data_IF_222939411913
#
_entry.id   IF_222939411913
#
_cell.length_a   1.000
_cell.length_b   1.000
_cell.length_c   1.000
_cell.angle_alpha   90.00
_cell.angle_beta   90.00
_cell.angle_gamma   90.00
#
_symmetry.space_group_name_H-M   'P 1'
#
loop_
_entity.id
_entity.type
_entity.pdbx_description
1 polymer ?
#
# COMPACT_ATOMS: atom_id res chain seq x y z
N UNK A 1 -8.69 -10.21 30.40
CA UNK A 1 -7.37 -10.08 31.35
C UNK A 1 -7.12 -8.31 31.04
N UNK A 2 -7.25 -7.56 29.67
CA UNK A 2 -7.58 -6.25 29.57
C UNK A 2 -7.94 -5.35 31.24
N UNK A 3 -9.14 -6.08 31.30
CA UNK A 3 -9.85 -4.76 32.25
C UNK A 3 -9.56 -5.50 33.92
N UNK A 4 -8.36 -5.87 33.98
CA UNK A 4 -7.73 -5.61 35.39
C UNK A 4 -6.40 -5.20 35.10
N UNK A 5 -6.05 -4.36 34.14
CA UNK A 5 -5.41 -3.40 34.17
C UNK A 5 -5.60 -2.31 34.80
N UNK A 6 -4.19 -1.53 35.91
CA UNK A 6 -4.65 -0.53 36.56
C UNK A 6 -4.32 1.06 36.07
N UNK A 7 -4.44 0.56 34.89
CA UNK A 7 -4.37 2.01 33.52
C UNK A 7 -5.24 1.86 32.85
N UNK A 8 -6.31 2.98 32.62
CA UNK A 8 -6.89 3.19 31.37
C UNK A 8 -6.42 2.87 29.96
N UNK A 9 -7.10 1.85 29.08
CA UNK A 9 -6.48 1.50 28.08
C UNK A 9 -6.95 2.89 26.88
N UNK A 10 -8.37 3.90 26.76
CA UNK A 10 -8.68 4.60 25.81
C UNK A 10 -7.52 5.50 25.22
N UNK A 11 -6.85 6.36 26.39
CA UNK A 11 -6.13 7.38 26.00
C UNK A 11 -4.91 6.90 25.09
N UNK A 12 -4.25 5.78 25.39
CA UNK A 12 -2.98 5.14 24.05
C UNK A 12 -3.65 4.58 22.86
N UNK A 13 -4.69 4.14 22.89
CA UNK A 13 -5.31 3.32 21.17
C UNK A 13 -5.51 4.59 20.44
N UNK A 14 -5.47 6.26 20.87
CA UNK A 14 -5.61 6.88 20.13
C UNK A 14 -4.65 7.75 19.44
N UNK A 15 -2.82 6.98 20.27
CA UNK A 15 -1.82 7.34 20.72
C UNK A 15 -1.27 6.52 19.20
N UNK A 16 -1.15 5.22 19.51
CA UNK A 16 -1.21 4.36 18.96
C UNK A 16 -1.82 4.26 17.04
N UNK A 17 -2.73 4.56 16.81
CA UNK A 17 -3.94 5.04 16.06
C UNK A 17 -3.28 5.72 15.43
N UNK A 18 -2.98 7.25 15.80
CA UNK A 18 -1.69 7.88 15.03
C UNK A 18 -0.66 7.58 14.25
N UNK A 19 -0.27 6.91 15.26
CA UNK A 19 1.57 6.39 14.91
C UNK A 19 1.00 5.43 13.63
N UNK A 20 -0.33 5.11 13.71
CA UNK A 20 -0.27 3.74 12.59
C UNK A 20 0.77 2.69 12.80
N UNK A 21 1.18 2.55 13.77
CA UNK A 21 1.87 1.09 14.35
C UNK A 21 1.07 -0.48 15.05
N UNK A 22 1.05 -1.13 14.47
CA UNK A 22 0.38 -2.41 14.88
C UNK A 22 1.14 -2.75 16.39
N UNK A 23 0.21 -2.82 17.36
CA UNK A 23 0.28 -2.88 18.62
C UNK A 23 -0.59 -3.85 19.75
N UNK A 24 -0.09 -4.49 20.31
CA UNK A 24 -0.51 -5.53 20.92
C UNK A 24 -0.89 -5.53 22.42
N UNK A 25 -1.64 -5.49 23.33
CA UNK A 25 -1.59 -5.42 25.00
C UNK A 25 -1.42 -6.47 25.88
N UNK A 26 -0.75 -6.34 26.89
CA UNK A 26 -0.77 -7.68 27.63
C UNK A 26 -0.51 -6.61 29.14
N UNK A 27 -1.24 -7.89 29.81
CA UNK A 27 -1.17 -7.28 31.33
C UNK A 27 -0.80 -8.56 32.28
N UNK A 28 0.49 -8.26 32.99
CA UNK A 28 0.85 -9.66 33.89
C UNK A 28 0.39 -9.37 35.34
N UNK A 29 -0.75 -10.72 35.33
CA UNK A 29 -1.10 -10.88 36.42
C UNK A 29 -0.40 -11.43 37.40
N UNK A 30 -0.57 -11.44 38.70
CA UNK A 30 0.44 -11.59 39.74
C UNK A 30 0.79 -13.05 40.06
N UNK A 31 0.10 -14.03 38.96
CA UNK A 31 0.80 -15.45 39.03
C UNK A 31 1.73 -15.55 37.75
N UNK A 32 1.33 -14.64 36.58
CA UNK A 32 1.92 -15.25 35.54
C UNK A 32 3.42 -14.01 35.80
N UNK A 33 3.15 -13.18 36.27
CA UNK A 33 4.34 -11.71 36.92
C UNK A 33 5.09 -12.96 38.13
N UNK A 34 4.94 -13.51 39.17
CA UNK A 34 5.77 -14.32 40.20
C UNK A 34 6.42 -15.84 39.17
N UNK A 35 5.58 -16.28 38.41
CA UNK A 35 6.09 -17.41 37.74
C UNK A 35 7.32 -17.22 36.42
N UNK A 36 7.39 -15.94 36.36
CA UNK A 36 7.70 -15.92 34.93
C UNK A 36 7.15 -16.10 33.61
N UNK A 37 5.84 -16.39 33.94
CA UNK A 37 5.28 -17.07 32.72
C UNK A 37 4.11 -16.05 32.52
N UNK A 38 3.86 -15.54 31.16
CA UNK A 38 2.38 -14.90 30.54
C UNK A 38 2.10 -16.03 29.37
N UNK A 39 0.24 -15.71 29.15
CA UNK A 39 -0.16 -16.42 28.14
C UNK A 39 0.04 -15.30 27.02
N UNK A 40 0.75 -15.82 25.85
CA UNK A 40 0.61 -15.24 24.34
C UNK A 40 -1.04 -15.31 23.89
N UNK A 41 -1.23 -13.73 24.24
CA UNK A 41 -3.23 -13.84 23.99
C UNK A 41 -3.33 -13.79 22.16
N UNK A 42 -4.06 -14.09 21.74
CA UNK A 42 -4.46 -13.79 20.43
C UNK A 42 -3.80 -12.87 19.59
N UNK A 43 -4.45 -11.50 20.44
CA UNK A 43 -3.70 -9.77 19.42
C UNK A 43 -1.87 -9.99 19.83
N UNK A 44 -1.94 -11.04 20.45
CA UNK A 44 0.03 -10.86 20.59
C UNK A 44 0.54 -12.41 19.45
N UNK A 45 0.03 -13.39 19.48
CA UNK A 45 -0.10 -13.89 18.35
C UNK A 45 0.28 -13.31 17.25
N UNK A 46 -0.63 -12.96 17.25
CA UNK A 46 -1.06 -12.12 15.17
C UNK A 46 -0.26 -10.99 15.32
N UNK A 47 0.18 -10.26 15.94
CA UNK A 47 1.67 -9.00 15.69
C UNK A 47 2.20 -9.65 15.81
N UNK A 48 3.09 -11.24 16.39
CA UNK A 48 4.46 -11.54 16.08
C UNK A 48 4.38 -12.04 14.77
N UNK A 49 3.25 -12.44 14.03
CA UNK A 49 3.03 -13.51 13.13
C UNK A 49 2.74 -12.50 12.16
N UNK A 50 2.19 -11.47 11.66
CA UNK A 50 2.00 -10.29 10.97
C UNK A 50 3.59 -9.59 10.44
N UNK A 51 4.07 -9.49 11.85
CA UNK A 51 5.62 -8.96 11.97
C UNK A 51 6.55 -9.53 11.18
N UNK A 52 6.24 -11.52 11.38
CA UNK A 52 6.91 -12.83 11.13
C UNK A 52 8.31 -12.98 11.50
N UNK A 53 8.03 -11.97 12.85
CA UNK A 53 8.92 -12.82 14.09
C UNK A 53 8.85 -13.95 14.75
N UNK A 54 7.37 -14.77 15.10
CA UNK A 54 7.25 -15.98 15.63
C UNK A 54 5.54 -16.21 14.97
N UNK A 55 5.52 -17.63 14.31
CA UNK A 55 4.23 -18.03 14.48
C UNK A 55 4.18 -19.40 15.39
N UNK A 56 3.25 -19.30 16.40
CA UNK A 56 3.02 -20.40 17.53
C UNK A 56 2.62 -21.41 17.12
N UNK A 57 1.68 -21.66 16.11
CA UNK A 57 1.03 -22.66 15.66
C UNK A 57 2.39 -23.87 14.95
N UNK A 58 2.88 -23.18 14.13
CA UNK A 58 3.96 -24.14 14.07
C UNK A 58 5.09 -24.30 14.79
N UNK A 59 5.21 -23.87 15.69
CA UNK A 59 6.46 -23.61 17.31
C UNK A 59 5.87 -25.58 17.94
N UNK A 60 7.05 -26.07 17.80
CA UNK A 60 6.68 -28.03 18.47
C UNK A 60 6.95 -27.59 20.34
N UNK A 61 5.98 -27.94 20.63
CA UNK A 61 5.63 -27.95 22.48
C UNK A 61 7.76 -28.24 23.58
N UNK A 62 7.53 -27.94 24.46
CA UNK A 62 8.88 -28.32 25.06
C UNK A 62 10.01 -27.33 25.59
N UNK A 63 10.64 -26.94 26.57
CA UNK A 63 11.56 -25.97 26.61
C UNK A 63 12.45 -25.84 25.64
N UNK A 64 12.95 -27.23 25.30
CA UNK A 64 13.99 -26.83 23.73
C UNK A 64 13.64 -26.73 22.48
N UNK A 65 12.00 -25.92 22.31
CA UNK A 65 11.67 -25.28 21.22
C UNK A 65 11.49 -24.20 21.61
N UNK A 66 12.29 -23.84 22.65
CA UNK A 66 12.14 -22.09 23.01
C UNK A 66 12.52 -21.45 22.08
N UNK A 67 11.65 -20.37 21.80
CA UNK A 67 12.30 -19.06 20.64
C UNK A 67 13.09 -18.35 21.77
N UNK A 68 13.82 -17.34 21.27
CA UNK A 68 14.50 -16.33 22.04
C UNK A 68 14.71 -15.33 20.63
N UNK A 69 14.15 -13.85 21.52
CA UNK A 69 14.10 -13.31 20.34
C UNK A 69 14.19 -11.78 21.07
N UNK A 70 15.15 -10.77 20.68
CA UNK A 70 15.39 -9.86 20.71
C UNK A 70 14.40 -8.66 21.13
N UNK A 71 14.65 -7.87 22.62
CA UNK A 71 13.47 -7.33 23.12
C UNK A 71 14.21 -6.00 23.63
N UNK A 72 13.30 -5.23 23.73
CA UNK A 72 14.09 -3.96 24.63
C UNK A 72 12.76 -3.46 25.54
N UNK A 73 13.42 -2.96 26.96
CA UNK A 73 12.73 -2.03 27.64
C UNK A 73 12.20 -0.92 27.32
N UNK A 74 11.30 -0.14 27.42
CA UNK A 74 11.02 1.13 26.82
C UNK A 74 11.02 2.23 28.10
N UNK A 75 12.16 3.10 27.99
CA UNK A 75 12.07 4.04 29.34
C UNK A 75 11.91 5.16 28.77
N UNK A 76 11.79 6.54 29.38
CA UNK A 76 11.15 7.77 29.11
C UNK A 76 12.53 8.25 27.71
N UNK A 77 13.69 8.28 28.22
CA UNK A 77 14.78 8.45 27.57
C UNK A 77 15.77 7.34 27.40
N UNK A 78 15.55 5.97 27.36
CA UNK A 78 16.68 5.42 26.72
C UNK A 78 15.83 4.02 26.58
N UNK A 79 16.98 2.76 25.80
CA UNK A 79 15.90 1.51 25.65
C UNK A 79 16.85 0.48 26.55
N UNK A 80 16.53 -0.25 27.74
CA UNK A 80 17.50 -1.28 28.09
C UNK A 80 17.21 -2.68 27.03
N UNK A 81 18.43 -3.22 26.74
CA UNK A 81 18.07 -4.48 26.22
C UNK A 81 17.63 -5.18 26.87
N UNK A 82 16.30 -6.21 26.12
CA UNK A 82 16.27 -7.69 27.36
C UNK A 82 16.10 -8.79 26.03
N UNK A 83 15.75 -9.80 26.23
CA UNK A 83 15.16 -11.13 25.66
C UNK A 83 13.80 -11.43 25.79
N UNK A 84 12.80 -11.81 25.25
CA UNK A 84 11.82 -11.99 24.94
C UNK A 84 11.70 -14.01 24.79
N UNK A 85 11.17 -14.77 25.41
CA UNK A 85 11.10 -16.07 25.32
C UNK A 85 9.87 -16.89 25.18
N UNK A 86 9.92 -17.45 23.83
CA UNK A 86 8.32 -17.69 23.03
C UNK A 86 8.17 -19.16 23.16
N UNK A 87 7.60 -19.73 23.91
CA UNK A 87 7.52 -21.47 23.94
C UNK A 87 5.94 -22.04 23.97
N UNK A 88 6.10 -23.21 23.87
CA UNK A 88 5.04 -23.87 23.74
C UNK A 88 5.32 -24.83 25.01
N UNK A 89 4.47 -24.59 25.96
CA UNK A 89 4.52 -25.96 26.96
C UNK A 89 4.49 -27.51 26.79
N UNK A 90 4.82 -28.63 27.52
CA UNK A 90 4.46 -29.82 27.09
C UNK A 90 3.56 -30.10 28.11
N UNK A 91 2.04 -29.63 27.38
CA UNK A 91 0.88 -30.01 28.34
C UNK A 91 -0.44 -30.64 26.39
N UNK A 92 -1.59 -30.76 27.12
CA UNK A 92 -2.39 -31.48 26.16
C UNK A 92 -2.82 -30.44 24.97
N UNK A 93 -2.21 -29.19 25.57
CA UNK A 93 -2.74 -27.70 24.28
C UNK A 93 -1.46 -27.10 23.52
N UNK A 94 -0.73 -26.85 25.03
CA UNK A 94 0.59 -26.01 24.78
C UNK A 94 0.45 -25.07 24.63
N UNK A 95 -0.44 -24.22 25.44
CA UNK A 95 -1.14 -22.67 25.37
C UNK A 95 0.24 -21.53 25.08
N UNK A 96 0.43 -21.07 24.22
CA UNK A 96 1.72 -20.26 23.83
C UNK A 96 1.57 -19.28 24.47
N UNK A 97 3.50 -19.01 25.35
CA UNK A 97 3.74 -18.47 26.32
C UNK A 97 4.76 -17.42 25.61
N UNK A 98 4.52 -16.43 26.32
CA UNK A 98 5.82 -15.05 26.63
C UNK A 98 6.39 -14.71 27.76
N UNK A 99 7.70 -14.41 27.67
CA UNK A 99 7.95 -14.34 29.02
C UNK A 99 9.23 -12.73 28.67
N UNK A 100 9.75 -12.17 29.18
CA UNK A 100 10.69 -10.90 28.70
C UNK A 100 11.82 -11.17 30.39
N UNK A 101 12.77 -11.23 29.70
CA UNK A 101 14.09 -11.41 31.18
C UNK A 101 14.27 -10.45 31.78
N UNK A 102 13.85 -9.93 33.28
CA UNK A 102 14.29 -8.81 33.98
C UNK A 102 13.00 -7.86 33.86
N UNK A 103 11.58 -8.45 33.62
CA UNK A 103 10.51 -7.76 33.23
C UNK A 103 10.18 -7.94 34.86
N UNK A 104 10.53 -8.55 35.93
CA UNK A 104 10.40 -8.01 37.35
C UNK A 104 11.18 -6.65 37.83
N UNK A 105 12.09 -6.21 36.85
CA UNK A 105 12.91 -4.73 37.55
C UNK A 105 12.28 -3.91 36.58
N UNK A 106 11.45 -4.02 35.90
CA UNK A 106 10.63 -3.25 34.64
C UNK A 106 9.18 -2.65 35.14
N UNK A 107 8.27 -3.43 35.40
CA UNK A 107 7.17 -3.52 36.08
C UNK A 107 6.61 -4.25 37.26
N UNK A 108 5.05 -3.62 37.40
CA UNK A 108 4.24 -4.37 38.64
C UNK A 108 3.80 -5.39 38.01
N UNK A 109 2.58 -5.83 38.54
CA UNK A 109 1.40 -7.13 37.87
C UNK A 109 0.36 -5.47 38.35
N UNK A 110 0.07 -6.43 37.05
CA UNK A 110 -1.31 -5.53 36.60
C UNK A 110 -1.03 -4.42 36.03
N UNK A 111 0.32 -4.16 35.74
CA UNK A 111 0.66 -2.61 34.86
C UNK A 111 0.37 -2.85 33.38
N UNK A 112 -0.45 -2.41 32.43
CA UNK A 112 -0.56 -2.29 30.73
C UNK A 112 0.69 -2.03 29.88
N UNK A 113 0.59 -3.22 29.80
CA UNK A 113 2.13 -3.29 28.89
C UNK A 113 1.43 -2.95 27.28
N UNK A 114 2.25 -2.10 26.63
CA UNK A 114 2.02 -2.29 24.91
C UNK A 114 3.03 -2.90 24.52
N UNK A 115 3.08 -3.84 23.32
CA UNK A 115 4.42 -4.83 23.06
C UNK A 115 3.38 -4.52 21.76
N UNK A 116 4.89 -3.69 20.75
CA UNK A 116 5.13 -3.31 19.26
C UNK A 116 6.42 -3.89 18.83
N UNK A 117 6.46 -4.04 17.67
CA UNK A 117 7.70 -5.30 17.09
C UNK A 117 8.06 -4.20 15.91
N UNK A 118 9.37 -3.71 16.35
CA UNK A 118 10.26 -2.62 14.95
C UNK A 118 11.62 -3.26 14.88
N UNK A 119 12.24 -3.24 13.55
CA UNK A 119 13.41 -4.22 13.04
C UNK A 119 13.88 -6.05 13.82
N UNK A 120 12.64 -6.81 13.91
CA UNK A 120 12.20 -7.98 14.40
C UNK A 120 12.31 -7.92 15.74
N UNK A 121 12.32 -7.09 16.50
CA UNK A 121 12.55 -6.71 18.14
C UNK A 121 11.31 -6.39 18.95
N UNK A 122 11.46 -7.11 19.93
CA UNK A 122 9.47 -6.62 20.44
C UNK A 122 10.33 -5.29 21.62
N UNK A 123 9.64 -4.43 21.45
CA UNK A 123 9.32 -3.32 22.22
C UNK A 123 8.25 -3.21 23.58
N UNK A 124 8.80 -3.34 24.32
CA UNK A 124 7.68 -3.54 25.63
C UNK A 124 7.62 -2.03 26.37
N UNK A 125 6.62 -1.56 26.43
CA UNK A 125 6.11 0.02 26.85
C UNK A 125 5.04 -0.17 27.90
N UNK A 126 5.77 0.39 29.01
CA UNK A 126 4.81 0.18 30.72
C UNK A 126 4.27 1.22 30.30
N UNK A 127 2.87 1.54 30.14
CA UNK A 127 1.52 2.14 30.06
C UNK A 127 1.23 2.90 31.03
N UNK A 128 1.64 1.71 32.29
CA UNK A 128 1.01 2.37 33.90
C UNK A 128 2.55 3.60 34.32
N UNK A 129 3.25 3.28 33.94
CA UNK A 129 4.37 4.54 34.38
C UNK A 129 4.07 5.89 33.95
N UNK A 130 3.67 6.81 34.89
CA UNK A 130 3.37 8.45 34.38
C UNK A 130 4.57 8.60 33.43
N UNK A 131 5.59 8.35 33.59
CA UNK A 131 6.90 9.26 33.03
C UNK A 131 6.91 8.77 31.45
N UNK A 132 6.75 7.52 30.58
CA UNK A 132 6.05 6.81 29.91
C UNK A 132 5.01 6.65 29.44
N UNK A 133 4.09 6.64 30.15
CA UNK A 133 3.06 7.62 29.36
C UNK A 133 2.87 8.78 28.56
N UNK A 134 3.59 9.91 29.90
CA UNK A 134 3.41 11.35 29.52
C UNK A 134 4.39 11.30 27.96
N UNK A 135 5.96 10.80 27.96
CA UNK A 135 6.60 10.21 26.86
C UNK A 135 5.61 9.80 25.69
N UNK A 136 5.14 8.98 25.31
CA UNK A 136 4.19 8.87 24.35
C UNK A 136 3.19 10.16 24.05
N UNK A 137 2.57 10.58 24.88
CA UNK A 137 1.23 11.38 24.96
C UNK A 137 1.94 12.24 24.20
N UNK A 138 3.11 13.34 24.98
CA UNK A 138 3.26 14.51 24.89
C UNK A 138 5.11 14.52 23.30
N UNK A 139 4.67 13.86 22.58
CA UNK A 139 6.40 14.23 21.31
C UNK A 139 7.51 13.74 22.44
N UNK A 140 7.64 13.08 23.35
CA UNK A 140 8.57 12.42 24.33
C UNK A 140 9.27 11.80 23.05
N UNK A 141 10.38 11.02 23.72
CA UNK A 141 11.09 10.03 23.62
C UNK A 141 10.07 8.76 23.04
N UNK A 142 9.90 8.22 23.79
CA UNK A 142 8.73 7.13 23.55
C UNK A 142 7.91 7.26 22.38
N UNK A 143 7.30 8.59 22.05
CA UNK A 143 6.70 8.69 20.64
C UNK A 143 7.66 8.51 19.80
N UNK A 144 8.70 9.70 19.89
CA UNK A 144 9.70 9.64 18.77
C UNK A 144 10.54 8.28 18.25
N UNK A 145 10.46 7.62 19.42
CA UNK A 145 11.16 5.50 19.22
C UNK A 145 9.98 4.96 18.59
N UNK A 146 8.96 4.95 18.58
CA UNK A 146 7.57 4.17 18.02
C UNK A 146 7.47 5.00 16.43
N UNK A 147 8.04 6.13 16.43
CA UNK A 147 7.80 6.78 15.23
C UNK A 147 9.06 6.28 14.33
N UNK A 148 9.97 5.84 14.97
CA UNK A 148 11.34 5.50 14.02
C UNK A 148 11.26 4.59 12.97
N UNK A 149 10.36 3.53 12.55
CA UNK A 149 9.62 3.07 11.41
C UNK A 149 9.74 4.38 10.28
N UNK A 150 9.01 5.37 10.83
CA UNK A 150 8.15 6.87 10.14
C UNK A 150 9.76 7.37 10.02
N UNK A 151 10.88 6.88 10.41
CA UNK A 151 12.05 8.33 10.50
C UNK A 151 12.66 7.72 9.48
N UNK A 152 13.37 6.46 9.04
CA UNK A 152 14.08 5.94 7.43
C UNK A 152 13.16 7.01 6.49
N UNK A 153 11.92 6.01 6.86
CA UNK A 153 10.98 6.48 5.76
C UNK A 153 10.89 8.05 5.69
N UNK A 154 10.58 8.88 6.45
CA UNK A 154 10.15 10.32 6.34
C UNK A 154 11.92 10.96 5.72
N UNK A 155 13.44 10.43 6.07
CA UNK A 155 14.25 10.79 5.55
C UNK A 155 14.01 10.49 4.26
N UNK A 156 13.53 9.33 3.42
CA UNK A 156 13.49 9.34 2.01
C UNK A 156 12.11 9.95 1.10
N UNK A 157 11.41 10.11 2.22
CA UNK A 157 10.18 11.42 1.54
C UNK A 157 10.46 12.64 1.72
N UNK A 158 11.66 13.56 2.89
CA UNK A 158 11.88 14.61 2.56
C UNK A 158 13.04 14.84 1.64
N UNK A 159 13.80 13.84 1.61
CA UNK A 159 14.98 13.46 0.31
C UNK A 159 14.66 13.43 -0.94
N UNK A 160 13.30 12.74 -1.24
CA UNK A 160 12.70 13.13 -2.77
C UNK A 160 12.29 14.25 -3.13
N UNK A 161 10.98 15.04 -1.59
CA UNK A 161 10.97 16.59 -1.77
C UNK A 161 11.75 17.54 -2.01
N UNK A 162 12.64 17.43 -1.04
CA UNK A 162 13.47 18.23 -1.83
C UNK A 162 14.31 17.84 -3.39
N UNK A 163 14.62 17.15 -3.34
CA UNK A 163 15.38 16.62 -5.25
C UNK A 163 14.43 17.35 -5.98
N UNK A 164 12.95 17.02 -5.63
CA UNK A 164 11.22 17.33 -6.73
C UNK A 164 11.53 19.30 -6.37
N UNK A 165 11.97 20.00 -5.40
CA UNK A 165 11.90 21.32 -4.75
C UNK A 165 12.94 21.83 -5.88
N UNK A 166 14.22 21.43 -5.56
CA UNK A 166 15.37 22.06 -6.85
C UNK A 166 15.01 21.90 -8.14
N UNK A 167 14.29 20.73 -8.31
CA UNK A 167 13.52 20.70 -10.15
C UNK A 167 12.65 21.42 -10.51
N UNK A 168 11.71 21.75 -9.31
CA UNK A 168 10.57 23.04 -9.30
C UNK A 168 11.20 24.35 -9.95
N UNK A 169 12.35 25.08 -8.86
CA UNK A 169 13.06 25.79 -8.97
C UNK A 169 14.06 25.96 -10.01
N UNK A 170 14.34 25.40 -10.62
CA UNK A 170 14.84 25.31 -12.05
C UNK A 170 13.83 25.78 -13.00
N UNK A 171 12.47 25.91 -12.60
CA UNK A 171 10.97 26.50 -13.33
C UNK A 171 11.07 25.14 -14.56
N UNK A 172 10.57 25.71 -15.72
CA UNK A 172 9.91 25.00 -16.93
C UNK A 172 11.23 23.88 -17.48
N UNK A 173 11.25 22.62 -17.09
CA UNK A 173 11.97 21.34 -17.70
C UNK A 173 11.76 21.18 -19.10
N UNK A 174 12.54 21.26 -20.32
CA UNK A 174 11.99 20.75 -20.99
C UNK A 174 11.65 19.17 -21.72
N UNK A 175 10.56 18.61 -22.38
CA UNK A 175 10.54 17.37 -22.04
C UNK A 175 11.58 16.20 -23.08
N UNK A 176 11.58 15.26 -22.25
CA UNK A 176 12.79 14.21 -23.15
C UNK A 176 12.23 13.34 -23.61
N UNK A 177 10.77 12.97 -23.78
CA UNK A 177 10.08 12.14 -24.61
C UNK A 177 8.57 13.00 -25.14
N UNK A 178 8.82 12.98 -26.30
CA UNK A 178 7.30 13.43 -27.21
C UNK A 178 6.12 12.68 -26.46
N UNK A 179 5.09 13.90 -26.44
CA UNK A 179 3.40 13.06 -26.03
C UNK A 179 3.47 12.90 -24.65
N UNK A 180 2.43 11.89 -24.32
CA UNK A 180 1.68 11.52 -23.31
C UNK A 180 2.81 11.07 -21.87
N UNK A 181 3.53 10.33 -22.44
CA UNK A 181 4.92 9.95 -21.19
C UNK A 181 5.56 11.03 -21.10
N UNK A 182 5.72 12.26 -21.63
CA UNK A 182 6.57 13.30 -21.64
C UNK A 182 7.01 14.12 -19.89
N UNK A 183 5.39 13.95 -19.70
CA UNK A 183 5.71 14.57 -18.23
C UNK A 183 6.16 13.45 -16.90
N UNK A 184 6.25 12.44 -17.00
CA UNK A 184 6.89 11.65 -16.21
C UNK A 184 8.24 10.98 -16.50
N UNK A 185 8.64 10.99 -17.85
CA UNK A 185 9.60 10.87 -18.27
C UNK A 185 10.74 11.51 -17.77
N UNK A 186 10.19 13.12 -18.13
CA UNK A 186 10.97 14.13 -17.68
C UNK A 186 11.74 13.94 -15.99
N UNK A 187 10.24 14.05 -15.51
CA UNK A 187 10.67 13.94 -14.15
C UNK A 187 11.76 13.19 -13.42
N UNK A 188 11.55 11.41 -13.86
CA UNK A 188 12.16 11.02 -13.48
C UNK A 188 13.59 10.85 -14.08
N UNK A 189 13.83 11.42 -15.30
CA UNK A 189 15.12 11.75 -16.08
C UNK A 189 15.86 12.89 -14.75
N UNK A 190 15.12 14.15 -14.71
CA UNK A 190 15.50 14.75 -13.73
C UNK A 190 15.86 14.37 -11.98
N UNK A 191 15.47 13.19 -11.89
CA UNK A 191 15.94 12.56 -11.16
C UNK A 191 17.05 11.37 -11.01
N UNK A 192 17.50 11.56 -11.93
CA UNK A 192 18.64 10.15 -12.17
C UNK A 192 18.02 9.01 -12.21
N UNK A 193 16.58 8.62 -12.49
CA UNK A 193 15.93 7.57 -12.32
C UNK A 193 15.76 7.14 -14.35
N UNK A 194 16.33 5.57 -14.21
CA UNK A 194 16.58 4.95 -15.50
C UNK A 194 14.82 4.50 -15.77
N UNK A 195 14.26 4.77 -16.78
CA UNK A 195 12.80 3.45 -17.25
C UNK A 195 13.47 2.35 -17.24
N UNK A 196 12.69 2.27 -16.46
CA UNK A 196 12.52 0.65 -16.19
C UNK A 196 10.88 0.00 -16.62
N UNK A 197 10.67 -1.97 -16.54
CA UNK A 197 8.97 -1.97 -16.25
C UNK A 197 9.42 -2.67 -15.29
N UNK A 198 10.15 -2.41 -13.90
CA UNK A 198 9.91 -2.81 -12.30
C UNK A 198 8.34 -2.98 -11.96
N UNK A 199 8.08 -3.87 -10.83
CA UNK A 199 7.18 -3.88 -10.57
C UNK A 199 7.04 -3.45 -9.11
N UNK A 200 8.22 -2.52 -8.50
CA UNK A 200 8.29 -2.11 -7.46
C UNK A 200 8.45 -0.55 -7.95
N UNK A 201 8.16 0.37 -6.65
CA UNK A 201 8.31 1.77 -6.62
C UNK A 201 9.13 2.51 -7.13
N UNK A 202 9.01 3.23 -7.56
CA UNK A 202 10.34 3.86 -8.74
C UNK A 202 11.29 4.58 -7.86
N UNK A 203 11.36 4.90 -6.58
CA UNK A 203 12.32 5.92 -6.17
C UNK A 203 12.32 5.06 -4.48
N UNK A 204 12.90 4.08 -3.99
CA UNK A 204 13.19 3.99 -3.09
C UNK A 204 12.19 3.48 -1.88
N UNK A 205 11.15 2.71 -3.01
CA UNK A 205 10.01 2.32 -2.08
C UNK A 205 8.69 3.25 -2.29
N UNK A 206 9.19 4.43 -3.25
CA UNK A 206 8.06 5.37 -3.05
C UNK A 206 7.87 5.48 -4.65
N UNK A 207 6.47 5.31 -5.25
CA UNK A 207 5.84 5.24 -6.54
C UNK A 207 5.32 6.47 -7.06
N UNK A 208 6.14 6.87 -8.65
CA UNK A 208 6.16 8.26 -8.85
C UNK A 208 4.80 7.99 -9.82
N UNK A 209 3.66 8.92 -9.57
CA UNK A 209 2.45 9.02 -10.76
C UNK A 209 2.64 10.74 -11.02
N UNK A 210 3.06 11.19 -12.11
CA UNK A 210 2.77 12.47 -12.90
C UNK A 210 1.71 12.85 -13.55
N UNK A 211 0.97 13.89 -13.54
CA UNK A 211 -0.58 14.22 -13.89
C UNK A 211 -0.05 15.87 -14.53
N UNK A 212 -0.72 16.21 -15.50
CA UNK A 212 -1.06 17.19 -16.30
C UNK A 212 -1.82 17.98 -15.81
N UNK A 213 -1.83 18.88 -15.25
CA UNK A 213 -2.94 20.10 -14.29
C UNK A 213 -3.59 20.86 -15.81
N UNK A 214 -2.37 21.75 -16.79
CA UNK A 214 -2.99 22.28 -17.75
C UNK A 214 -1.97 21.46 -19.14
N UNK A 215 -2.33 21.76 -20.27
CA UNK A 215 -1.78 21.69 -21.31
C UNK A 215 -2.03 23.11 -22.07
N UNK A 216 -0.78 23.53 -22.46
CA UNK A 216 -1.01 24.65 -23.28
C UNK A 216 -1.97 25.73 -22.29
N UNK A 217 -1.92 26.51 -21.16
CA UNK A 217 -2.75 26.99 -20.20
C UNK A 217 -3.80 26.30 -20.18
N UNK A 218 -5.15 25.57 -21.07
CA UNK A 218 -5.89 25.08 -20.51
C UNK A 218 -6.00 23.98 -20.17
N UNK A 219 -7.02 24.14 -19.32
CA UNK A 219 -7.44 23.02 -18.17
C UNK A 219 -7.94 21.91 -18.72
N UNK A 220 -7.16 21.28 -18.73
CA UNK A 220 -7.41 19.57 -19.45
C UNK A 220 -8.61 18.76 -18.43
N UNK A 221 -9.20 18.10 -19.32
CA UNK A 221 -10.71 17.48 -18.44
C UNK A 221 -9.66 16.42 -17.87
N UNK A 222 -10.39 16.11 -15.96
CA UNK A 222 -9.78 15.27 -15.29
C UNK A 222 -9.27 13.87 -15.70
N UNK A 223 -8.70 13.09 -15.91
CA UNK A 223 -7.94 12.19 -16.23
C UNK A 223 -7.92 10.84 -14.74
N UNK A 224 -8.36 9.57 -15.11
CA UNK A 224 -7.90 8.58 -13.94
C UNK A 224 -6.47 8.33 -14.45
N UNK A 225 -6.29 8.43 -13.20
CA UNK A 225 -5.00 8.09 -12.63
C UNK A 225 -4.56 6.69 -12.83
N UNK A 226 -3.80 5.96 -13.20
CA UNK A 226 -3.66 4.40 -13.56
C UNK A 226 -2.75 4.31 -11.66
N UNK A 227 -3.23 3.02 -11.44
CA UNK A 227 -2.70 2.60 -9.92
C UNK A 227 -1.81 1.68 -10.50
N UNK A 228 -2.32 0.46 -11.25
CA UNK A 228 -1.04 -0.67 -11.82
C UNK A 228 -1.62 -0.99 -12.98
N UNK A 229 -0.99 -1.92 -13.47
CA UNK A 229 -1.06 -2.50 -14.74
C UNK A 229 -0.81 -4.14 -14.11
N UNK A 230 -1.62 -4.95 -14.52
CA UNK A 230 -1.80 -6.43 -14.56
C UNK A 230 -3.47 -7.59 -15.54
N UNK A 231 -2.10 -8.16 -16.46
CA UNK A 231 -2.86 -9.14 -17.24
C UNK A 231 -3.52 -9.87 -16.69
N UNK A 232 -4.93 -10.67 -16.98
CA UNK A 232 -5.61 -11.37 -16.59
C UNK A 232 -4.47 -12.81 -15.92
N UNK A 233 -4.78 -12.94 -14.97
CA UNK A 233 -4.51 -14.63 -13.85
C UNK A 233 -4.94 -15.82 -15.08
N UNK A 234 -6.15 -15.56 -15.50
CA UNK A 234 -6.38 -16.81 -16.56
C UNK A 234 -7.60 -16.61 -17.43
N UNK A 235 -7.64 -17.01 -18.86
CA UNK A 235 -8.46 -17.58 -19.64
C UNK A 235 -8.14 -16.82 -20.96
N UNK A 236 -8.53 -16.07 -21.59
CA UNK A 236 -7.92 -15.76 -22.71
C UNK A 236 -6.69 -14.63 -22.67
N UNK A 237 -5.59 -14.78 -23.16
CA UNK A 237 -4.51 -13.68 -23.30
C UNK A 237 -4.85 -12.64 -23.86
N UNK A 238 -4.15 -11.60 -23.21
CA UNK A 238 -4.56 -9.55 -23.46
C UNK A 238 -4.36 -9.86 -25.29
N UNK A 239 -3.42 -10.42 -25.71
CA UNK A 239 -3.45 -10.36 -27.20
C UNK A 239 -4.83 -11.37 -27.64
N UNK A 240 -5.40 -12.43 -27.28
CA UNK A 240 -6.38 -13.02 -27.47
C UNK A 240 -7.60 -12.40 -27.69
N UNK A 241 -8.16 -11.94 -26.62
CA UNK A 241 -8.89 -10.92 -26.20
C UNK A 241 -9.06 -9.79 -27.35
N UNK A 242 -8.13 -9.16 -27.82
CA UNK A 242 -7.71 -8.43 -28.76
C UNK A 242 -8.10 -9.24 -29.93
N UNK A 243 -7.90 -10.21 -30.39
CA UNK A 243 -7.98 -11.02 -32.09
C UNK A 243 -9.64 -11.30 -31.82
N UNK A 244 -9.83 -12.00 -30.64
CA UNK A 244 -11.29 -12.28 -30.63
C UNK A 244 -12.59 -11.22 -30.27
N UNK A 245 -12.29 -9.81 -29.74
CA UNK A 245 -13.01 -9.18 -29.62
C UNK A 245 -12.93 -8.26 -29.92
N UNK A 246 -11.54 -7.50 -30.57
CA UNK A 246 -11.12 -6.00 -31.29
C UNK A 246 -11.76 -5.43 -32.78
N UNK A 247 -11.83 -4.32 -32.80
CA UNK A 247 -12.74 -3.89 -34.01
C UNK A 247 -11.96 -2.90 -34.67
N UNK A 248 -12.36 -2.78 -35.81
CA UNK A 248 -11.60 -1.97 -36.83
C UNK A 248 -12.56 -0.72 -36.72
N UNK A 249 -11.71 0.07 -36.15
CA UNK A 249 -12.25 1.60 -36.00
C UNK A 249 -11.34 2.78 -36.30
N UNK A 250 -11.52 3.60 -36.83
CA UNK A 250 -11.37 5.43 -36.88
C UNK A 250 -10.48 5.74 -35.80
N UNK A 251 -9.40 5.79 -34.83
CA UNK A 251 -8.92 6.79 -33.70
C UNK A 251 -9.71 8.00 -34.09
N UNK A 252 -9.27 8.90 -32.62
CA UNK A 252 -9.54 10.35 -32.60
C UNK A 252 -8.06 11.01 -33.13
N UNK A 253 -8.44 11.96 -34.32
CA UNK A 253 -7.50 12.51 -34.66
C UNK A 253 -6.68 11.75 -35.84
N UNK A 254 -7.21 10.61 -36.26
CA UNK A 254 -6.97 10.06 -37.36
C UNK A 254 -7.53 10.04 -38.71
N UNK A 255 -7.03 9.55 -40.11
CA UNK A 255 -8.02 9.64 -40.75
C UNK A 255 -8.21 7.68 -41.54
N UNK A 256 -7.27 6.98 -40.70
CA UNK A 256 -7.05 5.89 -41.30
C UNK A 256 -7.77 4.57 -40.17
N UNK A 257 -8.47 3.55 -40.81
CA UNK A 257 -9.03 2.53 -39.56
C UNK A 257 -7.81 1.86 -38.94
N UNK A 258 -7.47 1.53 -37.76
CA UNK A 258 -6.73 0.47 -37.19
C UNK A 258 -7.60 -0.59 -36.57
N UNK A 259 -6.88 -1.56 -36.40
CA UNK A 259 -8.02 -3.11 -35.51
C UNK A 259 -7.45 -2.63 -34.08
N UNK A 260 -8.25 -2.78 -33.41
CA UNK A 260 -7.98 -2.12 -31.57
C UNK A 260 -8.97 -2.73 -30.77
N UNK A 261 -8.62 -2.66 -29.53
CA UNK A 261 -9.52 -2.72 -28.28
C UNK A 261 -8.87 -1.48 -27.42
N UNK A 262 -9.72 -0.46 -27.11
CA UNK A 262 -9.63 0.94 -26.70
C UNK A 262 -11.16 1.15 -25.83
N UNK A 263 -11.01 0.53 -24.78
CA UNK A 263 -12.24 0.54 -24.08
C UNK A 263 -12.13 0.94 -22.69
N UNK A 264 -12.72 1.32 -21.52
CA UNK A 264 -13.16 1.71 -20.04
C UNK A 264 -13.88 0.38 -20.10
N UNK A 265 -13.85 -0.25 -19.04
CA UNK A 265 -14.70 -1.78 -18.48
C UNK A 265 -15.10 -1.47 -17.21
N UNK A 266 -16.44 -1.15 -16.85
CA UNK A 266 -16.61 -1.37 -15.46
C UNK A 266 -17.51 -2.36 -15.12
N UNK A 267 -18.29 -2.61 -14.00
CA UNK A 267 -18.36 -3.73 -13.83
C UNK A 267 -19.84 -3.47 -13.74
N UNK A 268 -20.76 -4.82 -14.62
CA UNK A 268 -22.55 -4.74 -14.76
C UNK A 268 -22.52 -3.62 -16.01
N UNK A 269 -21.74 -3.15 -16.65
CA UNK A 269 -21.59 -2.27 -17.67
C UNK A 269 -21.57 -2.88 -18.94
N UNK A 270 -22.38 -3.37 -19.99
CA UNK A 270 -21.85 -3.55 -21.67
C UNK A 270 -21.22 -2.31 -22.58
N UNK A 271 -19.56 -2.62 -22.85
CA UNK A 271 -19.17 -1.49 -23.51
C UNK A 271 -19.23 -1.82 -24.88
N UNK A 272 -18.63 -0.83 -25.66
CA UNK A 272 -18.96 -0.85 -27.19
C UNK A 272 -18.24 -2.35 -27.63
N UNK A 273 -17.85 -3.13 -26.91
CA UNK A 273 -17.37 -4.13 -27.69
C UNK A 273 -17.88 -5.46 -27.30
N UNK A 274 -19.31 -5.15 -26.81
CA UNK A 274 -19.99 -6.34 -25.74
C UNK A 274 -19.17 -6.70 -24.48
N UNK A 275 -18.10 -6.42 -24.48
CA UNK A 275 -17.09 -6.87 -22.94
C UNK A 275 -17.89 -5.82 -21.69
N UNK A 276 -17.86 -6.72 -20.39
CA UNK A 276 -18.44 -6.10 -19.05
C UNK A 276 -17.30 -6.69 -18.16
N UNK A 277 -17.14 -5.91 -16.61
CA UNK A 277 -16.99 -6.59 -16.01
C UNK A 277 -17.76 -7.29 -14.99
N UNK A 278 -17.53 -8.30 -14.16
CA UNK A 278 -18.15 -9.26 -13.14
C UNK A 278 -17.46 -9.26 -11.71
N UNK A 279 -17.81 -9.12 -10.85
CA UNK A 279 -17.19 -9.14 -9.53
C UNK A 279 -17.44 -10.49 -9.19
N UNK A 280 -16.81 -11.66 -9.05
CA UNK A 280 -17.57 -13.18 -7.67
C UNK A 280 -16.96 -12.98 -6.79
N UNK A 281 -17.54 -12.41 -5.79
CA UNK A 281 -17.16 -12.18 -4.82
C UNK A 281 -17.24 -13.68 -3.83
N UNK A 282 -18.05 -14.54 -3.85
CA UNK A 282 -17.74 -16.01 -3.51
C UNK A 282 -16.65 -16.52 -3.84
N UNK A 283 -16.37 -16.04 -5.18
CA UNK A 283 -14.86 -16.61 -5.43
C UNK A 283 -13.22 -15.74 -5.43
N UNK A 284 -13.88 -14.81 -4.91
CA UNK A 284 -12.83 -13.58 -4.78
C UNK A 284 -12.25 -13.40 -6.31
N UNK A 285 -12.83 -13.16 -7.12
CA UNK A 285 -12.60 -13.16 -8.98
C UNK A 285 -13.46 -11.83 -8.94
N UNK A 286 -12.47 -11.14 -10.79
CA UNK A 286 -12.64 -10.43 -11.25
C UNK A 286 -12.81 -10.98 -12.75
N UNK A 287 -14.34 -11.32 -13.43
CA UNK A 287 -14.20 -11.72 -14.55
C UNK A 287 -14.59 -10.48 -15.59
N UNK A 288 -13.91 -10.63 -16.82
CA UNK A 288 -14.39 -9.89 -17.84
C UNK A 288 -15.27 -10.79 -18.56
N UNK A 289 -16.73 -10.62 -18.84
CA UNK A 289 -17.45 -11.28 -19.48
C UNK A 289 -17.99 -10.65 -21.18
N UNK A 290 -18.24 -11.88 -21.93
CA UNK A 290 -18.53 -11.28 -23.42
C UNK A 290 -20.54 -11.65 -22.99
N UNK A 291 -20.88 -10.50 -23.43
CA UNK A 291 -22.43 -10.40 -23.65
C UNK A 291 -23.06 -10.45 -24.91
N UNK A 292 -23.07 -11.62 -25.19
CA UNK A 292 -23.76 -11.96 -27.22
C UNK A 292 -25.18 -11.08 -27.08
N UNK A 293 -24.70 -10.12 -28.21
CA UNK A 293 -25.77 -8.91 -28.55
C UNK A 293 -27.42 -9.71 -28.95
N UNK A 294 -26.82 -10.88 -29.50
CA UNK A 294 -28.19 -11.46 -30.26
C UNK A 294 -29.40 -12.13 -28.92
N UNK A 295 -28.84 -12.78 -28.17
CA UNK A 295 -29.11 -13.36 -27.42
C UNK A 295 -29.00 -13.34 -25.85
N UNK A 296 -28.23 -12.04 -25.58
CA UNK A 296 -28.08 -11.61 -24.28
C UNK A 296 -27.33 -12.43 -23.17
N UNK A 297 -26.90 -13.50 -23.73
CA UNK A 297 -26.35 -14.86 -23.04
C UNK A 297 -24.83 -13.97 -22.75
N UNK A 298 -24.36 -13.99 -21.54
CA UNK A 298 -23.11 -14.16 -20.72
C UNK A 298 -22.31 -15.40 -20.93
N UNK A 299 -20.55 -14.85 -21.32
CA UNK A 299 -19.77 -15.99 -20.94
C UNK A 299 -18.26 -15.57 -20.58
N UNK A 300 -18.06 -15.96 -19.97
CA UNK A 300 -16.19 -16.20 -19.15
C UNK A 300 -15.36 -15.41 -20.36
N UNK A 301 -14.72 -14.80 -20.53
CA UNK A 301 -13.35 -14.63 -21.10
C UNK A 301 -12.14 -14.84 -20.45
N UNK A 302 -12.16 -13.79 -19.48
CA UNK A 302 -10.61 -14.45 -18.67
C UNK A 302 -10.78 -14.03 -17.25
N UNK A 303 -9.98 -13.71 -16.37
CA UNK A 303 -10.19 -13.55 -14.86
C UNK A 303 -9.09 -13.35 -14.21
N UNK A 304 -9.16 -12.32 -12.89
CA UNK A 304 -8.56 -12.35 -12.21
C UNK A 304 -8.35 -13.01 -10.70
N UNK A 305 -7.74 -13.16 -10.16
CA UNK A 305 -7.96 -13.83 -8.37
C UNK A 305 -7.93 -12.09 -7.99
N UNK A 306 -8.72 -11.88 -7.10
CA UNK A 306 -8.44 -10.50 -6.35
C UNK A 306 -7.59 -10.03 -5.30
N UNK A 307 -7.29 -11.76 -5.07
CA UNK A 307 -5.83 -11.95 -3.38
C UNK A 307 -4.59 -10.94 -4.23
N UNK A 308 -4.46 -11.46 -6.10
CA UNK A 308 -3.24 -11.03 -6.45
C UNK A 308 -3.32 -9.54 -7.16
N UNK A 309 -4.71 -8.74 -7.44
CA UNK A 309 -4.71 -7.73 -7.38
C UNK A 309 -4.84 -6.83 -6.12
N UNK A 310 -4.89 -7.39 -5.07
CA UNK A 310 -4.39 -6.64 -3.16
C UNK A 310 -3.36 -7.16 -3.36
N UNK A 311 -2.36 -7.56 -3.73
CA UNK A 311 -1.30 -7.90 -3.33
C UNK A 311 -0.27 -7.23 -4.77
N UNK A 312 -0.69 -6.97 -5.70
CA UNK A 312 -0.24 -5.86 -6.43
C UNK A 312 -0.27 -4.42 -6.59
N UNK A 313 -1.84 -4.01 -5.75
CA UNK A 313 -1.73 -2.63 -5.33
C UNK A 313 -0.79 -2.50 -4.01
N UNK A 314 -0.48 -3.58 -2.72
CA UNK A 314 0.36 -3.30 -1.86
C UNK A 314 1.65 -2.88 -2.44
N UNK A 315 2.10 -3.90 -2.81
CA UNK A 315 3.76 -3.79 -3.71
C UNK A 315 3.55 -2.62 -4.46
N UNK A 316 2.46 -1.77 -5.20
CA UNK A 316 2.73 -0.75 -6.21
C UNK A 316 2.78 0.54 -5.54
N UNK A 317 2.07 0.17 -4.70
CA UNK A 317 1.32 1.96 -3.75
C UNK A 317 1.47 1.71 -2.08
N UNK A 318 2.81 1.17 -1.36
CA UNK A 318 3.57 1.20 -0.29
C UNK A 318 3.27 2.72 0.18
N UNK A 319 3.93 3.54 -0.85
CA UNK A 319 3.70 4.95 -0.49
C UNK A 319 3.76 5.70 -2.30
N UNK A 320 3.56 6.77 -2.53
CA UNK A 320 3.17 7.12 -3.73
C UNK A 320 3.11 8.77 -3.57
N UNK A 321 4.09 9.40 -4.50
CA UNK A 321 4.10 11.01 -4.87
C UNK A 321 3.38 11.20 -5.82
N UNK A 322 1.77 12.04 -5.98
CA UNK A 322 0.80 12.37 -6.75
C UNK A 322 1.41 13.58 -7.59
N UNK A 323 2.19 13.49 -8.57
CA UNK A 323 2.95 15.30 -9.19
C UNK A 323 2.34 15.71 -9.85
N UNK A 324 1.97 16.65 -9.70
CA UNK A 324 1.09 17.32 -10.80
C UNK A 324 2.17 18.34 -11.43
N UNK A 325 1.79 18.74 -12.13
CA UNK A 325 2.53 19.76 -13.42
C UNK A 325 1.88 20.76 -14.15
N UNK A 326 2.42 22.23 -14.38
CA UNK A 326 1.87 22.82 -16.03
C UNK A 326 2.70 22.50 -16.67
N UNK A 327 2.28 22.93 -18.26
CA UNK A 327 2.75 22.13 -19.37
C UNK A 327 2.52 23.71 -20.38
N UNK A 328 4.37 24.29 -21.12
CA UNK A 328 3.72 24.99 -21.43
C UNK A 328 4.24 24.00 -23.22
N UNK A 329 4.18 24.91 -24.35
CA UNK A 329 4.56 24.51 -25.83
C UNK A 329 6.10 25.66 -25.30
N UNK A 330 7.28 25.82 -25.29
CA UNK A 330 8.39 26.19 -25.79
C UNK A 330 9.20 26.14 -27.53
N UNK A 331 9.09 27.08 -28.22
CA UNK A 331 9.75 26.76 -29.27
C UNK A 331 9.86 25.34 -29.70
N UNK A 332 8.44 25.02 -29.94
CA UNK A 332 8.24 23.55 -30.43
C UNK A 332 8.21 22.61 -29.31
N UNK A 333 8.74 22.80 -28.59
CA UNK A 333 9.31 21.29 -27.16
C UNK A 333 8.26 21.83 -26.09
N UNK A 334 7.07 20.71 -25.47
CA UNK A 334 6.60 20.55 -24.55
C UNK A 334 7.39 20.61 -23.40
N UNK A 335 7.23 21.79 -22.45
CA UNK A 335 8.17 22.09 -21.05
C UNK A 335 7.23 21.73 -19.74
N UNK A 336 7.63 21.51 -18.63
CA UNK A 336 6.75 21.12 -17.53
C UNK A 336 7.52 21.82 -16.27
N UNK A 337 6.62 22.21 -14.98
CA UNK A 337 6.96 22.99 -14.03
C UNK A 337 6.31 22.49 -13.13
N UNK A 338 6.54 21.63 -12.40
CA UNK A 338 6.31 20.62 -11.16
C UNK A 338 6.31 21.38 -10.05
N UNK A 339 4.66 21.47 -9.49
CA UNK A 339 3.92 22.61 -8.63
C UNK A 339 3.27 21.89 -7.84
N UNK A 340 2.81 21.30 -7.09
CA UNK A 340 2.36 20.40 -6.24
C UNK A 340 2.74 18.89 -6.28
N UNK A 341 2.68 18.10 -4.72
CA UNK A 341 2.72 16.75 -4.67
C UNK A 341 1.03 16.47 -3.78
N UNK A 342 0.57 15.37 -4.09
CA UNK A 342 -0.22 14.42 -3.02
C UNK A 342 0.63 13.64 -2.62
N UNK A 343 0.88 12.97 -1.42
CA UNK A 343 1.67 12.20 -0.72
C UNK A 343 0.28 11.23 -0.23
N UNK A 344 0.77 9.87 -0.33
CA UNK A 344 -0.51 8.67 0.39
C UNK A 344 0.74 7.71 0.24
N UNK A 345 -0.09 7.01 1.75
CA UNK A 345 0.59 5.85 1.79
C UNK A 345 -0.71 4.76 2.42
N UNK A 346 0.25 3.80 2.55
CA UNK A 346 -0.61 2.10 3.58
C UNK A 346 -2.17 2.20 2.67
N UNK A 347 -2.49 2.08 1.46
CA UNK A 347 -3.96 1.46 0.60
C UNK A 347 -4.41 0.29 1.49
N UNK A 348 -5.66 0.82 1.95
CA UNK A 348 -6.50 -0.29 2.39
C UNK A 348 -7.18 -0.73 1.12
N UNK A 349 -6.44 -2.33 1.07
CA UNK A 349 -6.42 -3.25 0.08
C UNK A 349 -8.16 -3.89 0.04
N UNK A 350 -8.87 -4.06 1.09
CA UNK A 350 -9.46 -4.98 1.43
C UNK A 350 -11.13 -3.98 0.83
N UNK A 351 -10.76 -2.27 0.26
CA UNK A 351 -11.85 -1.97 -0.47
C UNK A 351 -11.76 -2.03 -1.87
N UNK A 352 -10.59 -3.07 -1.96
CA UNK A 352 -10.35 -2.57 -4.18
C UNK A 352 -11.46 -3.66 -4.48
N UNK A 353 -12.20 -4.55 -3.87
CA UNK A 353 -13.02 -5.50 -4.24
C UNK A 353 -14.69 -4.11 -4.31
N UNK A 354 -15.15 -3.98 -3.06
CA UNK A 354 -16.28 -2.84 -3.38
C UNK A 354 -16.08 -1.62 -4.58
N UNK A 355 -14.79 -0.79 -4.64
CA UNK A 355 -14.87 -0.27 -5.50
C UNK A 355 -14.73 -0.15 -6.71
N UNK A 356 -14.13 -1.61 -6.97
CA UNK A 356 -14.77 -2.07 -8.09
C UNK A 356 -16.07 -2.18 -8.95
N UNK A 357 -16.61 -2.83 -7.50
CA UNK A 357 -18.38 -3.42 -7.34
C UNK A 357 -19.13 -2.11 -7.81
N UNK A 358 -18.49 -0.79 -7.07
CA UNK A 358 -19.40 0.47 -7.40
C UNK A 358 -18.66 1.22 -9.25
N UNK A 359 -17.96 0.60 -9.61
CA UNK A 359 -17.50 1.25 -10.43
C UNK A 359 -16.43 2.91 -10.46
N UNK A 360 -15.86 2.82 -9.41
CA UNK A 360 -15.04 3.96 -8.86
C UNK A 360 -13.57 3.54 -9.07
N UNK A 361 -13.20 2.34 -9.25
CA UNK A 361 -12.14 1.67 -9.80
C UNK A 361 -13.07 1.30 -11.39
N UNK A 362 -12.15 1.09 -12.38
CA UNK A 362 -12.11 0.72 -13.61
C UNK A 362 -10.60 -0.07 -14.38
N UNK A 363 -11.13 -0.56 -15.11
CA UNK A 363 -10.23 -1.30 -16.10
C UNK A 363 -9.92 -0.95 -17.29
N UNK A 364 -8.70 -0.71 -17.78
CA UNK A 364 -8.51 0.00 -19.03
C UNK A 364 -8.01 -0.76 -19.89
N UNK A 365 -8.73 -1.54 -21.35
CA UNK A 365 -8.16 -2.59 -21.98
C UNK A 365 -7.30 -0.98 -23.20
N UNK A 366 -6.07 -0.83 -23.85
CA UNK A 366 -5.53 -0.49 -24.77
C UNK A 366 -4.63 -1.17 -25.27
N UNK A 367 -5.03 -1.83 -26.72
CA UNK A 367 -3.87 -2.58 -27.94
C UNK A 367 -4.62 -2.21 -29.32
N UNK A 368 -3.91 -2.11 -29.79
CA UNK A 368 -4.05 -1.92 -31.38
C UNK A 368 -3.34 -3.23 -32.56
N UNK A 369 -3.27 -3.30 -33.44
CA UNK A 369 -2.46 -3.62 -34.52
C UNK A 369 -1.51 -2.32 -35.58
N UNK A 370 -0.43 -1.73 -35.55
CA UNK A 370 0.26 -1.21 -36.24
C UNK A 370 -0.59 -1.39 -38.15
N UNK A 371 -0.60 -0.29 -38.76
CA UNK A 371 -0.67 -0.39 -40.09
C UNK A 371 0.40 -1.97 -40.97
N UNK A 372 1.85 -1.83 -39.85
CA UNK A 372 2.62 -2.87 -40.16
C UNK A 372 2.65 -4.08 -39.70
N UNK A 373 1.17 -4.46 -39.46
CA UNK A 373 1.29 -5.58 -38.64
C UNK A 373 1.60 -5.71 -37.06
N UNK A 374 2.49 -4.85 -36.48
CA UNK A 374 2.64 -4.89 -35.50
C UNK A 374 1.77 -5.19 -34.22
N UNK A 375 1.56 -5.87 -33.06
CA UNK A 375 1.26 -5.92 -31.82
C UNK A 375 1.53 -4.34 -30.85
N UNK A 376 0.54 -3.77 -30.34
CA UNK A 376 1.02 -2.54 -29.81
C UNK A 376 -0.01 -2.45 -28.47
N UNK A 377 0.62 -3.24 -27.39
CA UNK A 377 0.04 -3.07 -26.07
C UNK A 377 0.19 -1.91 -24.93
N UNK A 378 -0.64 -1.42 -25.04
CA UNK A 378 -0.63 -0.50 -23.72
C UNK A 378 -1.06 -0.43 -22.41
N UNK A 379 -0.90 -1.76 -21.77
CA UNK A 379 -1.21 -2.53 -20.52
C UNK A 379 -2.66 -2.96 -20.58
N UNK A 380 -3.55 -3.85 -19.66
CA UNK A 380 -4.46 -3.68 -18.73
C UNK A 380 -4.27 -2.87 -17.62
N UNK A 381 -5.00 -1.52 -17.40
CA UNK A 381 -5.00 -0.30 -16.55
C UNK A 381 -5.98 -0.47 -15.38
N UNK A 382 -5.44 -0.67 -14.67
CA UNK A 382 -6.64 -0.15 -13.35
C UNK A 382 -6.32 1.04 -12.88
N UNK A 383 -7.40 1.42 -12.80
CA UNK A 383 -7.46 3.32 -12.64
C UNK A 383 -8.63 3.86 -12.02
N UNK A 384 -8.52 4.82 -11.52
CA UNK A 384 -9.08 5.86 -10.15
C UNK A 384 -9.35 7.08 -10.56
N UNK A 385 -10.50 7.69 -10.22
CA UNK A 385 -10.24 9.28 -10.44
C UNK A 385 -9.49 9.64 -9.34
N UNK A 386 -8.90 11.11 -9.44
CA UNK A 386 -7.56 11.86 -8.35
C UNK A 386 -8.90 12.01 -6.87
N UNK A 387 -9.81 12.45 -7.30
CA UNK A 387 -10.96 12.94 -6.40
C UNK A 387 -11.14 11.91 -5.30
N UNK A 388 -11.23 9.94 -5.52
CA UNK A 388 -11.78 8.87 -5.31
C UNK A 388 -10.19 8.53 -4.31
N UNK A 389 -8.73 9.02 -4.71
CA UNK A 389 -7.88 8.66 -4.09
C UNK A 389 -8.01 8.63 -2.25
N UNK A 390 -8.91 9.51 -1.55
CA UNK A 390 -8.86 9.00 -0.09
C UNK A 390 -9.90 8.04 -0.30
N UNK A 391 -10.69 7.74 -1.13
CA UNK A 391 -11.19 6.02 -0.75
C UNK A 391 -10.24 5.01 -0.63
N UNK A 392 -9.12 5.05 -1.22
CA UNK A 392 -8.39 4.01 -1.07
C UNK A 392 -7.22 3.88 0.09
N UNK A 393 -6.54 5.66 -0.09
CA UNK A 393 -5.61 5.92 0.77
C UNK A 393 -6.02 6.54 1.96
N UNK A 394 -5.33 6.58 3.14
CA UNK A 394 -5.76 7.20 4.55
C UNK A 394 -4.83 8.77 4.12
N UNK A 395 -5.59 9.52 4.88
CA UNK A 395 -4.62 11.03 5.51
C UNK A 395 -3.59 11.07 4.30
N UNK A 396 -4.09 11.63 3.38
CA UNK A 396 -3.27 12.06 2.10
C UNK A 396 -2.64 13.76 2.45
N UNK A 397 -1.09 13.84 2.26
CA UNK A 397 -0.59 15.21 2.66
C UNK A 397 -0.23 15.93 1.85
N UNK A 398 -0.37 16.92 1.68
CA UNK A 398 -0.41 18.18 0.49
C UNK A 398 0.78 18.87 0.75
N UNK A 399 1.90 19.30 -0.78
CA UNK A 399 2.78 19.74 -0.52
C UNK A 399 2.61 21.17 -2.27
N UNK A 400 2.95 21.93 -1.71
CA UNK A 400 2.55 22.97 -2.58
C UNK A 400 4.53 23.67 -2.79
N UNK A 401 5.26 23.31 -4.40
CA UNK A 401 6.56 23.48 -4.14
C UNK A 401 6.96 25.09 -4.37
#
# INVERSE_FOLDING_TARGET
MLSAADAPLEPFLVQFAQLNIPVAFLVPTQTGYTKSIMDATAPVRELLEDAKVHVYEEQLQGPESKKKVDAYFVYPDHLEKTEASLYRPKTKHGDPRIWFSGLKQYCNPYNLLALVVIDDAIYVVDLSNPDIAQSLIHDGYVRSLLRADDAEESIIERELLKKIQVIHDKGFLPSVTEGDPGVGDTLEHALGINRNNDKNPDYKGIELKTLRAKRNGKAKKTTRSTLFSQVPDGGLKYREILDAYGKMQIPRNMDKPRFQLYETFRVAHVNGYGLLLDVDEAGDRLYILYQDPETGKQTRVSWWDMSELRKRLLQKHPRTFWITAESEMISGVEHFLYTKILYTKNPNAALLTPLLASGVITVDLAAHITEAGKYRDHGVLFKIEKKNLPLLFANPEEFIL
#
